data_IF_697251741993
#
_entry.id   IF_697251741993
#
_cell.length_a   1.000
_cell.length_b   1.000
_cell.length_c   1.000
_cell.angle_alpha   90.00
_cell.angle_beta   90.00
_cell.angle_gamma   90.00
#
_symmetry.space_group_name_H-M   'P 1'
#
loop_
_entity.id
_entity.type
_entity.pdbx_description
1 polymer ?
#
# COMPACT_ATOMS: atom_id res chain seq x y z
N UNK A 1 -4.85 -11.49 -17.40
CA UNK A 1 -4.97 -12.61 -16.88
C UNK A 1 -5.11 -12.76 -15.45
N UNK A 2 -5.61 -13.72 -14.57
CA UNK A 2 -6.19 -14.05 -13.59
C UNK A 2 -7.05 -14.69 -13.00
N UNK A 3 -6.65 -15.79 -11.92
CA UNK A 3 -7.56 -16.66 -11.79
C UNK A 3 -8.14 -16.52 -10.60
N UNK A 4 -8.96 -16.26 -9.86
CA UNK A 4 -9.36 -16.02 -9.26
C UNK A 4 -10.03 -17.24 -7.89
N UNK A 5 -9.99 -18.21 -8.66
CA UNK A 5 -10.16 -19.34 -7.62
C UNK A 5 -8.70 -20.13 -7.45
N UNK A 6 -7.92 -20.31 -8.04
CA UNK A 6 -6.43 -20.50 -7.63
C UNK A 6 -5.95 -19.72 -7.02
N UNK A 7 -6.03 -18.35 -7.01
CA UNK A 7 -5.61 -17.16 -6.15
C UNK A 7 -6.45 -17.71 -4.68
N UNK A 8 -7.23 -17.79 -4.52
CA UNK A 8 -8.23 -17.92 -3.34
C UNK A 8 -7.79 -19.24 -2.80
N UNK A 9 -7.21 -20.40 -3.70
CA UNK A 9 -7.43 -21.82 -3.26
C UNK A 9 -5.68 -21.51 -2.37
N UNK A 10 -4.71 -21.10 -3.09
CA UNK A 10 -3.16 -20.69 -2.60
C UNK A 10 -3.25 -19.68 -1.25
N UNK A 11 -3.85 -18.61 -1.58
CA UNK A 11 -4.48 -17.45 -0.29
C UNK A 11 -5.05 -18.92 0.54
N UNK A 12 -6.00 -19.43 0.93
CA UNK A 12 -6.55 -20.18 1.98
C UNK A 12 -5.69 -21.49 2.56
N UNK A 13 -4.73 -21.65 1.47
CA UNK A 13 -3.85 -22.78 1.72
C UNK A 13 -2.71 -22.20 2.74
N UNK A 14 -2.05 -21.11 2.37
CA UNK A 14 -1.30 -20.07 3.32
C UNK A 14 -1.87 -20.06 4.61
N UNK A 15 -3.01 -19.78 5.02
CA UNK A 15 -3.70 -18.94 5.84
C UNK A 15 -4.01 -20.29 6.65
N UNK A 16 -4.27 -21.52 6.10
CA UNK A 16 -4.15 -22.63 6.93
C UNK A 16 -2.54 -22.77 7.56
N UNK A 17 -1.72 -22.53 6.54
CA UNK A 17 -0.31 -22.90 8.04
C UNK A 17 0.40 -21.65 8.44
N UNK A 18 -0.27 -20.57 8.04
CA UNK A 18 0.45 -19.58 8.73
C UNK A 18 -0.97 -18.71 8.90
N UNK A 19 -1.87 -18.77 10.03
CA UNK A 19 -3.00 -18.49 10.63
C UNK A 19 -2.61 -16.98 10.99
N UNK A 20 -1.64 -16.44 11.22
CA UNK A 20 -1.13 -15.06 12.29
C UNK A 20 -0.42 -14.59 11.10
N UNK A 21 -0.48 -14.88 9.85
CA UNK A 21 0.99 -14.07 8.47
C UNK A 21 -0.07 -12.76 7.74
N UNK A 22 -0.19 -11.99 8.35
CA UNK A 22 -1.06 -10.70 7.44
C UNK A 22 -0.43 -10.77 5.86
N UNK A 23 0.43 -11.20 5.37
CA UNK A 23 0.43 -11.23 3.89
C UNK A 23 -0.25 -12.11 3.28
N UNK A 24 -0.93 -12.70 3.68
CA UNK A 24 -2.22 -14.20 3.26
C UNK A 24 -3.66 -13.38 2.89
N UNK A 25 -3.53 -12.41 4.14
CA UNK A 25 -5.01 -11.88 4.19
C UNK A 25 -4.67 -10.45 3.05
N UNK A 26 -3.34 -9.91 3.13
CA UNK A 26 -3.68 -8.75 2.20
C UNK A 26 -3.72 -8.97 0.77
N UNK A 27 -2.74 -10.42 0.23
CA UNK A 27 -2.58 -10.95 -0.69
C UNK A 27 -4.36 -10.96 -0.89
N UNK A 28 -5.03 -11.70 -0.62
CA UNK A 28 -6.86 -12.39 -0.61
C UNK A 28 -7.45 -10.43 -0.47
N UNK A 29 -7.80 -10.03 0.14
CA UNK A 29 -7.86 -8.38 -0.09
C UNK A 29 -7.67 -7.78 -1.28
N UNK A 30 -6.43 -8.03 -1.62
CA UNK A 30 -5.56 -7.63 -3.20
C UNK A 30 -6.82 -7.84 -4.57
N UNK A 31 -6.45 -9.42 -4.08
CA UNK A 31 -7.11 -10.24 -5.27
C UNK A 31 -8.94 -10.11 -5.40
N UNK A 32 -9.43 -9.49 -4.38
CA UNK A 32 -10.95 -9.69 -4.40
C UNK A 32 -10.91 -8.30 -5.07
N UNK A 33 -10.33 -6.93 -4.77
CA UNK A 33 -10.37 -6.04 -5.13
C UNK A 33 -10.20 -5.78 -6.78
N UNK A 34 -9.00 -6.46 -7.46
CA UNK A 34 -8.72 -6.79 -8.63
C UNK A 34 -10.31 -7.26 -9.47
N UNK A 35 -10.87 -8.40 -8.74
CA UNK A 35 -11.89 -8.85 -8.98
C UNK A 35 -13.03 -7.99 -9.05
N UNK A 36 -13.26 -6.92 -9.04
CA UNK A 36 -13.94 -6.02 -8.56
C UNK A 36 -15.26 -6.57 -7.36
N UNK A 37 -14.83 -7.02 -6.47
CA UNK A 37 -15.37 -7.42 -5.20
C UNK A 37 -14.61 -6.82 -3.93
N UNK A 38 -15.13 -5.28 -3.88
CA UNK A 38 -14.64 -4.53 -2.74
C UNK A 38 -14.64 -4.68 -1.17
N UNK A 39 -16.21 -5.28 -1.37
CA UNK A 39 -16.99 -5.96 -0.53
C UNK A 39 -15.94 -7.18 0.57
N UNK A 40 -15.88 -8.37 -0.22
CA UNK A 40 -14.96 -9.17 0.26
C UNK A 40 -13.97 -8.68 0.97
N UNK A 41 -12.89 -7.81 0.23
CA UNK A 41 -11.50 -7.41 0.17
C UNK A 41 -11.92 -6.28 2.04
N UNK A 42 -13.00 -5.75 1.55
CA UNK A 42 -13.01 -4.87 3.52
C UNK A 42 -13.20 -6.46 4.48
N UNK A 43 -14.31 -6.74 3.76
CA UNK A 43 -14.27 -8.36 5.45
C UNK A 43 -13.23 -8.75 5.59
N UNK A 44 -12.24 -8.98 4.45
CA UNK A 44 -10.87 -9.73 5.12
C UNK A 44 -9.86 -8.51 5.80
N UNK A 45 -9.93 -7.26 5.62
CA UNK A 45 -9.39 -6.63 5.69
C UNK A 45 -9.93 -6.18 7.48
N UNK A 46 -11.31 -6.33 8.03
CA UNK A 46 -11.52 -5.93 9.24
C UNK A 46 -11.40 -7.23 10.02
N UNK A 47 -11.03 -8.16 9.62
CA UNK A 47 -10.93 -9.84 10.28
C UNK A 47 -9.23 -9.58 10.60
N UNK A 48 -8.71 -8.97 9.50
CA UNK A 48 -7.62 -8.48 10.22
C UNK A 48 -7.44 -7.95 11.02
N UNK A 49 -7.98 -6.64 11.63
CA UNK A 49 -8.34 -5.77 12.35
C UNK A 49 -8.52 -6.69 13.74
N UNK A 50 -9.87 -7.65 13.61
CA UNK A 50 -10.25 -7.41 14.94
C UNK A 50 -9.14 -8.81 15.21
N UNK A 51 -8.14 -9.21 14.43
CA UNK A 51 -7.12 -9.98 14.93
C UNK A 51 -5.47 -9.78 15.77
N UNK A 52 -6.16 -8.14 14.97
CA UNK A 52 -4.36 -7.16 15.61
C UNK A 52 -3.65 -7.17 14.81
N UNK A 53 -3.70 -7.72 13.30
CA UNK A 53 -2.88 -8.24 12.27
C UNK A 53 -2.94 -6.77 11.47
N UNK A 54 -1.83 -6.31 10.93
CA UNK A 54 -1.61 -5.32 10.08
C UNK A 54 -0.58 -5.14 9.10
N UNK A 55 -0.46 -4.40 7.98
CA UNK A 55 0.59 -4.56 7.33
C UNK A 55 1.34 -3.56 7.62
N UNK A 56 2.36 -4.62 7.76
CA UNK A 56 3.92 -4.11 8.51
C UNK A 56 4.37 -2.72 7.57
N UNK A 57 3.94 -1.49 8.16
CA UNK A 57 4.32 -0.34 7.93
C UNK A 57 5.97 -0.04 7.88
N UNK A 58 6.22 0.40 6.18
CA UNK A 58 7.31 0.71 6.15
C UNK A 58 8.03 2.06 5.99
N UNK A 59 9.42 1.99 6.81
CA UNK A 59 10.35 3.53 7.38
C UNK A 59 11.33 3.20 6.16
N UNK A 60 11.57 4.59 5.39
CA UNK A 60 12.39 5.34 5.08
C UNK A 60 12.90 5.83 5.81
N UNK A 61 14.32 6.47 5.76
CA UNK A 61 15.18 7.22 6.46
C UNK A 61 16.38 7.97 5.72
N UNK A 62 16.55 9.20 5.99
CA UNK A 62 17.43 9.96 4.89
C UNK A 62 18.21 11.05 5.95
N UNK A 63 19.96 10.90 5.62
CA UNK A 63 20.23 11.44 6.70
C UNK A 63 21.01 12.89 5.87
N UNK A 64 20.70 14.64 6.08
CA UNK A 64 21.16 15.47 5.30
C UNK A 64 21.15 16.73 6.46
N UNK A 65 22.35 17.25 5.96
CA UNK A 65 23.16 17.88 7.49
C UNK A 65 23.77 17.59 8.88
N UNK A 66 23.77 16.08 8.55
CA UNK A 66 23.86 15.75 10.15
C UNK A 66 22.30 15.67 11.05
N UNK A 67 21.37 16.08 10.05
CA UNK A 67 19.82 15.63 10.64
C UNK A 67 19.10 14.06 9.90
N UNK A 68 18.73 13.70 10.48
CA UNK A 68 18.20 11.90 10.18
C UNK A 68 16.57 12.54 10.46
N UNK A 69 16.43 12.45 9.10
CA UNK A 69 14.69 12.40 8.54
C UNK A 69 14.13 10.69 8.47
N UNK A 70 12.95 10.43 8.97
CA UNK A 70 12.47 9.05 8.96
C UNK A 70 10.91 9.83 8.39
N UNK A 71 10.72 8.55 7.50
CA UNK A 71 9.13 8.63 6.59
C UNK A 71 8.72 7.16 7.12
N UNK A 72 7.30 7.07 7.39
CA UNK A 72 6.61 6.03 7.95
C UNK A 72 5.65 6.13 6.96
N UNK A 73 5.36 5.10 6.03
CA UNK A 73 4.03 4.53 5.26
C UNK A 73 2.64 4.58 5.65
N UNK A 74 1.79 5.32 5.40
CA UNK A 74 0.24 5.08 5.91
C UNK A 74 0.66 6.17 7.05
N UNK A 75 1.45 7.07 7.30
CA UNK A 75 1.57 7.78 8.60
C UNK A 75 0.91 9.21 7.81
N UNK A 76 0.09 9.87 8.30
CA UNK A 76 -1.11 10.93 8.23
C UNK A 76 -1.25 12.03 9.49
N UNK A 77 0.18 11.34 10.05
CA UNK A 77 0.65 12.78 11.34
C UNK A 77 1.43 13.78 11.11
N UNK A 78 1.76 13.98 9.63
CA UNK A 78 3.23 13.61 9.18
C UNK A 78 2.78 15.02 8.15
N UNK A 79 1.25 15.21 7.47
CA UNK A 79 0.99 15.99 6.49
C UNK A 79 1.62 17.61 6.66
N UNK A 80 1.29 18.60 7.46
CA UNK A 80 2.37 19.54 8.15
C UNK A 80 3.71 19.58 7.31
N UNK A 81 4.11 18.71 7.55
CA UNK A 81 5.46 18.33 7.32
C UNK A 81 6.16 17.95 5.98
N UNK A 82 5.39 17.54 5.80
CA UNK A 82 5.74 16.39 4.32
C UNK A 82 4.84 17.40 3.08
N UNK A 83 4.04 18.65 3.36
CA UNK A 83 3.61 19.32 2.40
C UNK A 83 4.48 19.89 1.19
N UNK A 84 5.61 20.46 1.82
CA UNK A 84 6.43 20.78 0.64
C UNK A 84 7.60 19.55 -0.23
N UNK A 85 7.27 18.82 0.33
CA UNK A 85 7.70 17.57 -0.25
C UNK A 85 6.80 16.68 -1.42
N UNK A 86 5.43 17.14 -0.89
CA UNK A 86 4.60 16.60 -2.16
C UNK A 86 4.63 17.56 -3.00
N UNK A 87 4.41 18.79 -2.90
CA UNK A 87 4.62 20.15 -3.72
C UNK A 87 5.84 19.82 -4.73
N UNK A 88 7.27 19.52 -4.34
CA UNK A 88 8.21 19.62 -5.01
C UNK A 88 7.89 17.97 -5.74
N UNK A 89 7.37 16.93 -5.36
CA UNK A 89 6.94 15.80 -6.26
C UNK A 89 6.04 16.19 -7.32
N UNK A 90 4.62 16.94 -7.10
CA UNK A 90 3.56 17.60 -8.42
C UNK A 90 4.48 18.37 -9.47
N UNK A 91 5.64 18.91 -8.58
CA UNK A 91 6.21 20.08 -9.60
C UNK A 91 7.20 18.63 -10.71
N UNK A 92 7.64 18.14 -10.23
CA UNK A 92 9.08 16.47 -11.07
C UNK A 92 7.94 16.34 -11.78
N UNK A 93 6.43 15.69 -11.45
CA UNK A 93 5.88 14.67 -12.23
C UNK A 93 5.58 15.86 -13.39
N UNK A 94 5.10 17.17 -13.54
CA UNK A 94 4.99 18.13 -14.52
C UNK A 94 5.96 18.04 -15.34
N UNK A 95 7.02 18.36 -14.70
CA UNK A 95 8.32 18.96 -15.51
C UNK A 95 8.51 17.47 -16.32
N UNK A 96 8.96 16.11 -15.76
CA UNK A 96 8.85 15.01 -16.50
C UNK A 96 7.89 14.98 -18.03
N UNK A 97 6.42 15.47 -17.58
CA UNK A 97 5.33 15.32 -18.83
C UNK A 97 5.25 16.47 -19.69
N UNK A 98 6.10 17.59 -19.25
CA UNK A 98 6.49 18.59 -19.84
C UNK A 98 7.91 18.09 -20.81
N UNK A 99 8.61 17.34 -20.31
CA UNK A 99 9.49 17.13 -21.34
C UNK A 99 9.10 16.15 -22.48
N UNK A 100 8.00 15.56 -22.60
CA UNK A 100 7.24 14.47 -23.00
C UNK A 100 7.40 13.15 -23.07
N UNK A 101 7.63 12.72 -21.31
CA UNK A 101 8.07 11.70 -21.20
C UNK A 101 6.62 11.00 -20.27
N UNK A 102 6.66 9.91 -20.13
CA UNK A 102 5.18 9.81 -18.88
C UNK A 102 5.73 9.47 -17.48
N UNK A 103 5.00 10.35 -16.73
CA UNK A 103 5.33 9.75 -15.52
C UNK A 103 4.53 8.44 -14.93
N UNK A 104 5.71 7.08 -14.89
CA UNK A 104 4.82 6.41 -14.23
C UNK A 104 5.05 5.71 -12.73
N UNK A 105 4.06 6.62 -12.10
CA UNK A 105 3.49 6.51 -11.20
C UNK A 105 2.92 5.11 -10.79
N UNK A 106 2.73 4.55 -9.77
CA UNK A 106 2.05 3.24 -9.51
C UNK A 106 0.38 3.74 -9.59
N UNK A 107 0.18 3.53 -10.34
CA UNK A 107 -1.89 3.99 -10.57
C UNK A 107 -2.67 2.85 -9.38
N UNK A 108 -1.84 2.12 -8.75
CA UNK A 108 -2.83 1.52 -7.63
C UNK A 108 -1.92 1.91 -6.48
N UNK A 109 -1.47 3.25 -6.18
CA UNK A 109 -1.01 3.56 -4.91
C UNK A 109 -2.44 4.71 -4.54
N UNK A 110 -3.29 4.32 -4.74
CA UNK A 110 -4.17 4.80 -3.73
C UNK A 110 -4.06 5.24 -2.27
N UNK A 111 -3.70 5.97 -1.70
CA UNK A 111 -3.67 6.06 -0.22
C UNK A 111 -4.96 5.85 0.05
N UNK A 112 -4.97 4.40 0.39
CA UNK A 112 -5.78 3.66 1.43
C UNK A 112 -5.43 4.21 2.57
N UNK A 113 -6.22 5.31 3.50
CA UNK A 113 -6.48 5.87 4.49
C UNK A 113 -7.28 4.45 4.85
N UNK A 114 -6.82 3.46 5.43
CA UNK A 114 -7.40 2.80 6.79
C UNK A 114 -7.43 3.09 7.80
#
# INVERSE_FOLDING_TARGET
HGNLSLGEDMANKGLSLAPSDPAFYILLADLYEEFGKPELAQKIRDSMSEMGLSKKLSKSTVEVQGKVHSFVSEDVTTVEKTNGIYAEIEWIKSEIERSGFRYRGSEKASYHSA
#
